data_IF_497400352949
#
_entry.id   IF_497400352949
#
_cell.length_a   1.000
_cell.length_b   1.000
_cell.length_c   1.000
_cell.angle_alpha   90.00
_cell.angle_beta   90.00
_cell.angle_gamma   90.00
#
_symmetry.space_group_name_H-M   'P 1'
#
loop_
_entity.id
_entity.type
_entity.pdbx_description
1 polymer ?
#
# COMPACT_ATOMS: atom_id res chain seq x y z
N UNK A 1 1.50 -14.22 2.68
CA UNK A 1 1.92 -13.13 1.85
C UNK A 1 1.57 -11.54 2.07
N UNK A 2 2.20 -10.72 2.00
CA UNK A 2 1.84 -9.30 2.77
C UNK A 2 0.48 -8.97 1.77
N UNK A 3 -0.06 -8.56 2.76
CA UNK A 3 -1.59 -7.40 2.13
C UNK A 3 -1.36 -5.98 2.65
N UNK A 4 -1.48 -5.30 1.65
CA UNK A 4 -1.49 -3.63 1.77
C UNK A 4 -2.31 -3.13 1.23
N UNK A 5 -3.18 -2.39 1.52
CA UNK A 5 -4.17 -1.29 1.24
C UNK A 5 -3.72 -0.25 0.49
N UNK A 6 -4.74 0.09 -1.06
CA UNK A 6 -4.16 1.22 -1.66
C UNK A 6 -4.71 2.00 -1.21
N UNK A 7 -3.96 3.08 -0.58
CA UNK A 7 -4.38 4.66 -0.72
C UNK A 7 -5.36 4.63 1.25
N UNK A 8 -5.71 2.96 1.84
CA UNK A 8 -6.56 2.93 2.50
C UNK A 8 -8.42 2.13 1.87
N UNK A 9 -8.33 1.84 0.93
CA UNK A 9 -9.37 1.39 0.22
C UNK A 9 -9.60 0.05 1.08
N UNK A 10 -10.81 -0.38 1.24
CA UNK A 10 -10.67 -1.69 1.62
C UNK A 10 -11.73 -3.05 0.58
N UNK A 11 -13.19 -2.60 0.37
CA UNK A 11 -13.69 -2.99 -0.49
C UNK A 11 -14.16 -2.67 -2.13
N UNK A 12 -13.32 -1.48 -2.05
CA UNK A 12 -12.93 -1.23 -3.81
C UNK A 12 -12.66 0.30 -3.53
N UNK A 13 -12.13 1.14 -4.84
CA UNK A 13 -11.79 2.35 -4.77
C UNK A 13 -13.12 3.43 -4.54
N UNK A 14 -12.57 4.02 -3.75
CA UNK A 14 -13.43 5.50 -2.66
C UNK A 14 -13.07 7.02 -2.55
N UNK A 15 -12.76 7.25 -3.66
CA UNK A 15 -11.94 8.55 -3.43
C UNK A 15 -12.36 9.82 -2.41
N UNK A 16 -13.57 9.45 -1.82
CA UNK A 16 -13.75 10.45 -0.30
C UNK A 16 -12.95 9.86 0.89
N UNK A 17 -12.73 8.56 0.82
CA UNK A 17 -11.67 7.98 1.47
C UNK A 17 -10.48 7.74 1.83
N UNK A 18 -9.81 7.54 0.53
CA UNK A 18 -8.22 7.45 -0.09
C UNK A 18 -7.77 8.89 0.81
N UNK A 19 -6.58 8.33 1.06
CA UNK A 19 -6.00 9.07 1.88
C UNK A 19 -6.24 9.95 2.97
N UNK A 20 -7.29 9.50 3.31
CA UNK A 20 -7.84 9.88 4.77
C UNK A 20 -7.02 9.44 6.03
N UNK A 21 -6.25 10.61 6.56
CA UNK A 21 -5.76 9.72 7.81
C UNK A 21 -6.81 9.42 9.08
N UNK A 22 -7.59 9.80 9.43
CA UNK A 22 -8.96 9.17 10.06
C UNK A 22 -9.20 7.57 9.57
N UNK A 23 -9.67 7.60 8.58
CA UNK A 23 -9.80 6.60 7.65
C UNK A 23 -8.56 5.52 7.78
N UNK A 24 -7.41 5.61 7.16
CA UNK A 24 -6.15 5.47 7.24
C UNK A 24 -6.05 4.64 8.71
N UNK A 25 -6.33 5.15 9.86
CA UNK A 25 -6.10 5.29 11.62
C UNK A 25 -7.34 4.32 11.84
N UNK A 26 -8.20 3.70 11.54
CA UNK A 26 -9.27 2.98 11.57
C UNK A 26 -8.75 1.45 10.97
N UNK A 27 -8.30 1.58 9.48
CA UNK A 27 -7.51 0.33 8.98
C UNK A 27 -6.39 -0.13 9.35
N UNK A 28 -5.38 0.29 9.88
CA UNK A 28 -4.32 0.14 10.58
C UNK A 28 -4.31 -0.55 12.35
N UNK A 29 -5.64 -0.15 13.25
CA UNK A 29 -5.34 -0.48 14.13
C UNK A 29 -7.07 -1.66 14.40
N UNK A 30 -8.02 -1.25 13.47
CA UNK A 30 -9.15 -2.28 13.36
C UNK A 30 -9.28 -3.08 12.46
N UNK A 31 -8.26 -3.43 11.65
CA UNK A 31 -7.65 -4.56 10.22
C UNK A 31 -6.64 -4.97 10.91
N UNK A 32 -5.71 -4.12 11.74
CA UNK A 32 -4.18 -4.89 11.57
C UNK A 32 -3.45 -4.94 10.18
N UNK A 33 -3.74 -3.93 9.01
CA UNK A 33 -3.44 -3.58 7.98
C UNK A 33 -2.40 -2.61 7.70
N UNK A 34 -1.36 -3.17 6.62
CA UNK A 34 -0.81 -1.97 6.04
C UNK A 34 -1.32 -1.15 4.88
N UNK A 35 -0.87 -0.29 4.93
CA UNK A 35 -1.84 0.84 3.66
C UNK A 35 -0.76 1.65 3.28
N UNK A 36 -0.86 1.60 2.05
CA UNK A 36 -0.19 2.75 0.67
C UNK A 36 -0.85 4.11 1.20
N UNK A 37 -0.01 5.18 0.66
CA UNK A 37 -0.25 6.29 1.05
C UNK A 37 0.08 7.19 0.14
N UNK A 38 -0.41 7.81 -0.60
CA UNK A 38 0.12 9.08 -1.27
C UNK A 38 0.55 10.31 -0.73
N UNK A 39 1.94 10.66 -0.81
CA UNK A 39 2.53 11.70 0.50
C UNK A 39 3.03 12.88 -0.40
N UNK A 40 2.41 14.04 -0.27
CA UNK A 40 3.48 15.23 -0.48
C UNK A 40 3.96 15.96 0.33
N UNK A 41 5.34 16.52 0.09
CA UNK A 41 6.39 16.91 1.07
C UNK A 41 6.88 18.52 0.80
N UNK A 42 5.88 19.96 0.74
CA UNK A 42 6.33 20.98 0.68
C UNK A 42 7.34 21.81 2.30
N UNK A 43 8.75 21.59 1.53
CA UNK A 43 9.14 22.14 2.81
C UNK A 43 9.55 21.35 4.10
N UNK A 44 9.98 21.54 4.82
CA UNK A 44 10.06 21.02 5.91
C UNK A 44 9.56 20.55 7.62
N UNK A 45 7.72 21.47 6.76
CA UNK A 45 7.09 20.96 8.18
C UNK A 45 5.62 20.70 7.06
N UNK A 46 5.80 21.42 6.31
CA UNK A 46 4.55 21.06 5.54
C UNK A 46 4.05 19.88 4.88
N UNK A 47 3.32 18.57 5.24
CA UNK A 47 3.04 17.73 4.61
C UNK A 47 1.74 17.75 4.38
N UNK A 48 1.58 16.82 3.24
CA UNK A 48 -0.22 16.25 3.15
C UNK A 48 -0.14 14.68 2.26
N UNK A 49 -1.62 14.31 2.57
CA UNK A 49 -1.71 13.33 1.94
C UNK A 49 -2.76 13.65 0.49
N UNK A 50 -2.91 12.73 -0.19
CA UNK A 50 -3.71 13.10 -1.11
C UNK A 50 -3.14 12.53 -2.31
N UNK A 51 -3.86 12.39 -3.37
CA UNK A 51 -2.75 11.55 -4.88
C UNK A 51 -2.83 12.38 -5.92
N UNK A 52 -3.97 12.92 -6.33
CA UNK A 52 -3.90 14.31 -7.55
C UNK A 52 -3.22 15.24 -6.66
N UNK A 53 -3.42 15.75 -5.80
CA UNK A 53 -3.39 16.84 -5.18
C UNK A 53 -2.81 16.84 -3.75
N UNK A 54 -2.93 18.01 -3.30
CA UNK A 54 -2.67 17.69 -1.79
C UNK A 54 -3.72 18.10 -1.30
N UNK A 55 -4.49 16.92 -0.02
CA UNK A 55 -5.98 17.57 0.78
C UNK A 55 -5.93 17.41 2.08
N UNK A 56 -5.19 16.35 2.54
CA UNK A 56 -5.16 16.31 4.45
C UNK A 56 -3.81 16.51 5.14
N UNK A 57 -3.61 17.78 5.54
CA UNK A 57 -2.58 17.75 5.96
C UNK A 57 -2.35 17.23 7.28
N UNK A 58 -1.49 16.74 7.24
CA UNK A 58 -0.91 15.89 8.52
C UNK A 58 0.64 16.29 9.10
N UNK A 59 1.32 16.11 10.33
CA UNK A 59 1.99 16.29 10.77
C UNK A 59 3.19 15.15 11.11
N UNK A 60 4.34 15.11 10.98
CA UNK A 60 5.75 14.53 11.06
C UNK A 60 5.66 12.98 11.67
N UNK A 61 4.41 13.84 13.08
CA UNK A 61 4.54 12.55 14.72
C UNK A 61 3.39 11.85 13.97
N UNK A 62 2.27 12.26 13.58
CA UNK A 62 1.42 11.89 12.54
C UNK A 62 1.94 10.15 12.11
N UNK A 63 2.97 10.76 11.03
CA UNK A 63 3.49 9.51 10.14
C UNK A 63 4.25 8.78 11.07
N UNK A 64 4.88 9.56 11.72
CA UNK A 64 5.74 8.49 12.54
C UNK A 64 5.54 7.36 13.19
N UNK A 65 4.59 7.59 14.22
CA UNK A 65 3.57 6.83 15.17
C UNK A 65 3.20 5.78 14.07
N UNK A 66 3.18 5.98 13.01
CA UNK A 66 2.19 4.94 12.08
C UNK A 66 3.33 3.85 11.70
N UNK A 67 4.83 4.26 11.63
CA UNK A 67 5.76 3.47 11.15
C UNK A 67 5.70 1.94 11.31
N UNK A 68 4.98 2.02 12.97
CA UNK A 68 5.13 0.55 13.50
C UNK A 68 4.36 -0.53 12.69
N UNK A 69 3.15 0.05 12.22
CA UNK A 69 1.92 -0.76 11.44
C UNK A 69 2.34 -1.02 10.15
N UNK A 70 3.62 -0.76 9.77
CA UNK A 70 4.40 -1.45 8.56
C UNK A 70 5.55 -2.44 9.03
N UNK A 71 5.05 -4.08 8.38
CA UNK A 71 5.15 -4.70 9.35
C UNK A 71 7.00 -5.18 8.34
N UNK A 72 7.24 -4.12 8.17
CA UNK A 72 8.94 -4.57 7.83
C UNK A 72 9.83 -3.25 8.32
N UNK A 73 10.10 -3.44 9.02
CA UNK A 73 11.31 -2.90 10.43
C UNK A 73 10.90 -1.31 10.55
N UNK A 74 11.42 -0.95 11.35
CA UNK A 74 12.20 0.83 11.70
C UNK A 74 12.12 1.98 11.20
N UNK A 75 11.85 1.75 9.82
CA UNK A 75 11.40 3.09 8.66
C UNK A 75 10.78 2.47 7.69
N UNK A 76 9.93 3.67 7.27
CA UNK A 76 8.88 3.95 6.39
C UNK A 76 9.59 3.17 4.82
N UNK A 77 9.08 2.46 3.75
CA UNK A 77 9.37 1.64 2.53
C UNK A 77 8.66 2.88 1.76
N UNK A 78 9.07 3.61 1.09
CA UNK A 78 9.24 4.47 0.29
C UNK A 78 9.42 4.41 -1.32
N UNK A 79 8.96 4.59 -2.21
CA UNK A 79 9.44 4.98 -3.59
C UNK A 79 8.98 6.30 -4.14
N UNK A 80 9.27 6.37 -5.54
CA UNK A 80 8.84 7.44 -6.45
C UNK A 80 8.32 6.44 -7.85
N UNK A 81 7.88 6.79 -8.29
CA UNK A 81 7.26 7.15 -9.49
C UNK A 81 6.28 7.54 -10.40
N UNK A 82 6.39 7.38 -12.12
CA UNK A 82 5.73 8.02 -12.71
C UNK A 82 5.08 7.12 -13.66
N UNK A 83 5.34 6.64 -14.90
CA UNK A 83 4.89 5.69 -15.60
C UNK A 83 5.42 4.66 -15.95
N UNK A 84 6.24 4.42 -14.61
CA UNK A 84 7.21 3.25 -15.04
C UNK A 84 6.29 2.03 -14.78
N UNK A 85 6.84 0.35 -15.33
CA UNK A 85 6.13 -0.79 -15.10
C UNK A 85 6.64 -1.10 -14.11
N UNK A 86 7.53 -1.03 -13.23
CA UNK A 86 7.74 -1.16 -12.04
C UNK A 86 8.79 -0.34 -11.31
N UNK A 87 9.01 -0.35 -10.06
CA UNK A 87 9.38 0.59 -9.51
C UNK A 87 10.28 0.16 -8.04
N UNK A 88 11.72 0.06 -8.02
CA UNK A 88 12.52 -0.38 -6.92
C UNK A 88 12.51 0.17 -5.42
N UNK A 89 11.62 -0.21 -4.21
CA UNK A 89 11.02 0.49 -2.90
C UNK A 89 12.43 0.57 -2.45
N UNK A 90 12.74 1.68 -1.50
CA UNK A 90 13.70 2.07 -0.29
C UNK A 90 13.98 0.58 0.58
N UNK A 91 13.38 -0.41 0.41
CA UNK A 91 13.92 -1.98 1.22
C UNK A 91 13.93 -3.13 0.37
N UNK A 92 13.89 -2.69 -1.30
CA UNK A 92 14.31 -3.48 -1.97
C UNK A 92 13.54 -4.43 -2.53
N UNK A 93 12.04 -3.78 -2.34
CA UNK A 93 11.21 -4.67 -3.09
C UNK A 93 10.82 -3.72 -4.32
N UNK A 94 10.52 -4.72 -5.30
CA UNK A 94 10.01 -4.67 -6.50
C UNK A 94 8.59 -4.50 -6.71
N UNK A 95 7.99 -3.10 -6.67
CA UNK A 95 6.77 -2.34 -6.93
C UNK A 95 6.11 -2.15 -8.19
N UNK A 96 5.09 -3.35 -8.66
CA UNK A 96 5.22 -3.75 -9.84
C UNK A 96 3.56 -3.70 -10.22
N UNK A 97 3.52 -2.77 -11.13
CA UNK A 97 1.93 -2.50 -11.78
C UNK A 97 1.28 -3.62 -12.82
N UNK A 98 -0.25 -3.50 -13.12
CA UNK A 98 -0.89 -4.25 -13.59
C UNK A 98 -0.30 -4.78 -15.26
N UNK A 99 -0.12 -6.11 -15.43
CA UNK A 99 0.12 -6.66 -16.59
C UNK A 99 1.76 -6.60 -17.16
N UNK A 100 2.59 -6.30 -16.24
CA UNK A 100 4.10 -6.40 -15.89
C UNK A 100 4.52 -8.04 -15.87
N UNK A 101 5.32 -8.23 -16.78
CA UNK A 101 5.70 -9.56 -16.30
C UNK A 101 7.40 -9.18 -16.07
N UNK A 102 6.80 -10.07 -14.32
CA UNK A 102 8.50 -9.95 -13.32
C UNK A 102 8.96 -11.26 -12.96
N UNK A 103 10.68 -11.32 -13.04
CA UNK A 103 11.59 -11.97 -13.32
C UNK A 103 11.65 -12.81 -11.95
N UNK A 104 11.96 -11.87 -10.88
CA UNK A 104 11.88 -11.94 -9.55
C UNK A 104 10.56 -11.70 -8.48
N UNK A 105 9.27 -12.46 -8.75
CA UNK A 105 8.26 -12.35 -8.25
C UNK A 105 8.20 -12.27 -6.61
N UNK A 106 9.17 -13.37 -5.81
CA UNK A 106 9.51 -13.49 -4.60
C UNK A 106 9.92 -11.89 -3.54
N UNK A 107 10.17 -11.51 -5.05
CA UNK A 107 10.80 -10.01 -3.75
C UNK A 107 9.59 -8.49 -4.28
N UNK A 108 8.73 -9.12 -4.77
CA UNK A 108 7.56 -8.17 -6.20
C UNK A 108 6.24 -7.93 -5.03
N UNK A 109 5.80 -6.43 -4.85
CA UNK A 109 4.05 -6.60 -4.50
C UNK A 109 3.73 -6.34 -6.29
N UNK A 110 2.54 -6.96 -6.24
CA UNK A 110 2.17 -6.80 -7.40
C UNK A 110 0.70 -5.99 -6.66
N UNK A 111 0.88 -4.50 -7.42
CA UNK A 111 -0.43 -3.20 -7.57
C UNK A 111 -1.45 -3.57 -8.46
N UNK A 112 -2.71 -3.30 -7.87
CA UNK A 112 -3.80 -3.49 -8.00
C UNK A 112 -3.75 -4.72 -9.41
N UNK A 113 -3.79 -6.08 -8.47
CA UNK A 113 -3.65 -7.15 -9.13
C UNK A 113 -5.13 -7.37 -9.93
N UNK A 114 -6.26 -7.04 -9.76
CA UNK A 114 -7.10 -7.38 -10.15
C UNK A 114 -7.59 -6.38 -11.24
N UNK A 115 -7.13 -5.74 -11.54
CA UNK A 115 -6.82 -4.78 -13.00
C UNK A 115 -6.32 -6.15 -14.11
N UNK A 116 -5.14 -7.08 -13.90
CA UNK A 116 -5.01 -7.90 -14.83
C UNK A 116 -5.37 -9.37 -14.06
N UNK A 117 -4.97 -10.64 -14.73
CA UNK A 117 -4.93 -11.69 -14.83
C UNK A 117 -3.88 -12.43 -13.89
N UNK A 118 -3.25 -11.61 -12.87
CA UNK A 118 -1.87 -11.88 -12.62
C UNK A 118 -1.78 -13.35 -11.85
N UNK A 119 -0.95 -14.10 -11.75
CA UNK A 119 -0.64 -15.17 -10.77
C UNK A 119 -0.16 -15.01 -10.01
N UNK A 120 -0.90 -14.73 -8.95
CA UNK A 120 -0.02 -13.81 -7.59
C UNK A 120 0.85 -15.00 -6.52
N UNK A 121 0.40 -16.18 -6.69
CA UNK A 121 1.26 -17.33 -5.90
C UNK A 121 2.47 -17.41 -5.64
N UNK A 122 3.37 -16.64 -6.48
CA UNK A 122 4.75 -16.06 -6.47
C UNK A 122 5.49 -14.73 -5.78
N UNK A 123 4.40 -13.92 -5.69
CA UNK A 123 4.59 -12.84 -5.10
C UNK A 123 4.83 -12.64 -4.02
N UNK A 124 5.55 -11.68 -3.14
CA UNK A 124 5.73 -11.33 -1.99
C UNK A 124 4.37 -10.82 -1.06
N UNK A 125 3.92 -10.00 -1.91
CA UNK A 125 2.85 -9.15 -1.23
C UNK A 125 1.65 -8.84 -2.62
N UNK A 126 0.78 -8.13 -2.07
CA UNK A 126 0.04 -7.52 -2.75
C UNK A 126 -0.62 -5.79 -2.19
N UNK A 127 -0.56 -5.10 -3.47
CA UNK A 127 -1.25 -3.59 -3.21
C UNK A 127 -2.68 -3.17 -3.47
N UNK A 128 -3.87 -3.84 -3.22
CA UNK A 128 -5.11 -3.76 -4.03
C UNK A 128 -6.24 -2.98 -3.25
N UNK A 129 -7.32 -2.39 -3.76
CA UNK A 129 -8.45 -1.51 -3.29
C UNK A 129 -9.53 -2.59 -3.32
N UNK A 130 -9.07 -3.93 -3.11
CA UNK A 130 -10.17 -5.16 -2.32
C UNK A 130 -9.37 -6.18 -1.49
N UNK A 131 -8.86 -5.10 -0.54
CA UNK A 131 -8.10 -6.55 0.22
C UNK A 131 -8.60 -7.63 1.18
N UNK A 132 -10.27 -6.69 1.47
CA UNK A 132 -11.05 -8.23 2.04
C UNK A 132 -11.48 -9.25 1.10
N UNK A 133 -11.06 -9.54 -0.33
CA UNK A 133 -11.16 -10.97 -0.86
C UNK A 133 -9.88 -11.77 -0.77
N UNK A 134 -9.13 -10.59 0.14
CA UNK A 134 -7.58 -11.68 0.34
C UNK A 134 -7.88 -12.61 1.72
N UNK A 135 -8.08 -11.79 2.55
CA UNK A 135 -8.30 -11.84 4.13
C UNK A 135 -9.12 -13.18 4.52
N UNK A 136 -9.79 -13.57 3.34
CA UNK A 136 -10.71 -14.83 3.62
C UNK A 136 -10.11 -16.13 3.28
N UNK A 137 -9.10 -16.20 2.38
CA UNK A 137 -8.15 -17.51 2.05
C UNK A 137 -6.99 -17.46 2.90
N UNK A 138 -6.84 -17.25 3.91
CA UNK A 138 -6.13 -17.49 5.18
C UNK A 138 -6.36 -18.60 5.96
N UNK A 139 -7.87 -18.50 6.43
CA UNK A 139 -8.36 -19.77 7.52
C UNK A 139 -8.67 -20.83 6.56
N UNK A 140 -9.80 -20.75 5.44
CA UNK A 140 -9.21 -22.35 4.09
C UNK A 140 -7.97 -22.95 4.51
N UNK A 141 -7.27 -23.13 4.74
CA UNK A 141 -5.74 -23.69 4.56
C UNK A 141 -5.09 -24.38 6.05
N UNK A 142 -6.17 -24.29 6.83
CA UNK A 142 -5.85 -24.83 7.82
C UNK A 142 -7.41 -26.30 8.08
N UNK A 143 -7.26 -27.13 7.14
CA UNK A 143 -7.38 -28.47 7.11
C UNK A 143 -7.12 -29.63 6.67
#
# INVERSE_FOLDING_TARGET
>A
MLLISHRGNVSGSDPSLENNPDHIDRIIVGMEMNVEIDLYVFDQQEMYLGHDQPQYGIDFKWLYTRRNNCPVNDHFNYFWHQIDNFTLTSKGYIWAYPGCEIHLPSRAIAVMPEESKTNLRPFYGICTDYPERYLVNDKASII
#
